data_IF_670219186583
#
_entry.id   IF_670219186583
#
_cell.length_a   1.000
_cell.length_b   1.000
_cell.length_c   1.000
_cell.angle_alpha   90.00
_cell.angle_beta   90.00
_cell.angle_gamma   90.00
#
_symmetry.space_group_name_H-M   'P 1'
#
loop_
_entity.id
_entity.type
_entity.pdbx_description
1 polymer ?
#
# COMPACT_ATOMS: atom_id res chain seq x y z
N UNK A 1 52.08 -19.59 55.48
CA UNK A 1 51.79 -19.82 54.50
C UNK A 1 50.37 -20.55 54.07
N UNK A 2 49.78 -19.96 53.07
CA UNK A 2 48.42 -19.91 52.23
C UNK A 2 48.01 -21.65 52.70
N UNK A 3 46.37 -21.20 52.34
CA UNK A 3 45.47 -22.05 52.14
C UNK A 3 44.64 -23.39 52.75
N UNK A 4 43.64 -23.21 53.16
CA UNK A 4 42.49 -22.90 52.09
C UNK A 4 41.59 -23.73 52.62
N UNK A 5 40.19 -23.00 53.01
CA UNK A 5 38.71 -23.29 53.00
C UNK A 5 37.89 -23.38 51.34
N UNK A 6 37.92 -25.11 51.98
CA UNK A 6 36.85 -25.74 50.80
C UNK A 6 35.74 -24.95 50.54
N UNK A 7 35.57 -24.48 49.61
CA UNK A 7 34.31 -24.27 48.79
C UNK A 7 33.52 -25.78 48.55
N UNK A 8 32.05 -26.17 48.94
CA UNK A 8 31.55 -27.03 49.02
C UNK A 8 31.29 -27.55 47.86
N UNK A 9 30.97 -28.96 46.91
CA UNK A 9 31.02 -29.38 45.36
C UNK A 9 28.96 -28.86 45.09
N UNK A 10 28.59 -28.64 46.28
CA UNK A 10 26.78 -28.55 46.16
C UNK A 10 26.39 -27.17 46.03
N UNK A 11 26.84 -26.26 45.50
CA UNK A 11 25.76 -24.61 44.95
C UNK A 11 26.01 -24.43 43.70
N UNK A 12 27.39 -25.37 43.40
CA UNK A 12 27.75 -24.77 41.85
C UNK A 12 26.75 -25.15 40.59
N UNK A 13 25.57 -26.31 40.45
CA UNK A 13 25.08 -26.39 39.34
C UNK A 13 23.26 -25.47 39.92
N UNK A 14 22.58 -25.15 41.01
CA UNK A 14 21.79 -24.18 40.97
C UNK A 14 21.98 -22.64 40.51
N UNK A 15 23.35 -22.55 40.81
CA UNK A 15 23.60 -21.40 40.17
C UNK A 15 23.83 -20.72 39.11
N UNK A 16 23.99 -22.47 38.19
CA UNK A 16 24.45 -22.18 36.70
C UNK A 16 23.02 -21.97 35.68
N UNK A 17 21.75 -22.91 36.67
CA UNK A 17 20.59 -22.88 36.28
C UNK A 17 19.67 -21.59 35.76
N UNK A 18 20.16 -21.20 37.50
CA UNK A 18 19.28 -19.43 37.05
C UNK A 18 20.06 -18.37 36.05
N UNK A 19 20.97 -18.69 35.91
CA UNK A 19 22.11 -17.28 34.91
C UNK A 19 21.11 -18.02 33.24
N UNK A 20 21.51 -19.05 33.20
CA UNK A 20 20.19 -19.07 32.07
C UNK A 20 19.24 -19.47 31.65
N UNK A 21 18.38 -18.30 32.55
CA UNK A 21 16.94 -18.16 32.80
C UNK A 21 16.61 -16.16 32.51
N UNK A 22 17.85 -16.11 32.35
CA UNK A 22 17.50 -14.24 32.07
C UNK A 22 18.22 -13.78 31.02
N UNK A 23 18.70 -14.55 29.78
CA UNK A 23 19.12 -14.17 28.60
C UNK A 23 17.71 -14.32 27.47
N UNK A 24 16.72 -14.73 27.97
CA UNK A 24 15.26 -14.76 27.41
C UNK A 24 14.51 -13.48 27.47
N UNK A 25 14.75 -12.06 27.21
CA UNK A 25 13.79 -11.19 27.22
C UNK A 25 14.14 -9.63 26.52
N UNK A 26 15.02 -10.56 25.16
CA UNK A 26 15.07 -9.57 23.82
C UNK A 26 14.49 -10.23 22.45
N UNK A 27 13.38 -10.62 22.70
CA UNK A 27 12.58 -11.22 21.59
C UNK A 27 12.43 -10.34 20.72
N UNK A 28 13.09 -9.76 19.80
CA UNK A 28 13.23 -9.54 18.49
C UNK A 28 14.17 -9.07 17.95
N UNK A 29 14.65 -8.61 16.65
CA UNK A 29 15.44 -8.56 16.02
C UNK A 29 16.44 -6.96 16.64
N UNK A 30 17.50 -6.98 16.01
CA UNK A 30 18.45 -5.20 16.55
C UNK A 30 17.49 -4.42 15.80
N UNK A 31 17.44 -3.47 16.73
CA UNK A 31 17.03 -1.75 16.30
C UNK A 31 17.68 -1.37 14.91
N UNK A 32 17.08 -1.05 14.16
CA UNK A 32 17.63 -0.46 12.64
C UNK A 32 18.46 -1.55 11.75
N UNK A 33 17.92 -3.08 11.75
CA UNK A 33 18.92 -4.03 10.76
C UNK A 33 17.49 -4.04 10.12
N UNK A 34 17.98 -5.22 8.50
CA UNK A 34 16.81 -5.37 7.96
C UNK A 34 15.64 -5.92 8.66
N UNK A 35 15.85 -7.09 9.38
CA UNK A 35 15.07 -7.69 10.23
C UNK A 35 14.07 -7.18 10.82
N UNK A 36 15.03 -6.16 11.56
CA UNK A 36 13.54 -5.20 12.58
C UNK A 36 12.94 -4.15 11.47
N UNK A 37 13.22 -3.64 10.06
CA UNK A 37 13.01 -3.16 9.41
C UNK A 37 11.61 -4.09 9.06
N UNK A 38 11.52 -5.21 8.40
CA UNK A 38 10.87 -5.80 7.88
C UNK A 38 9.52 -6.20 9.07
N UNK A 39 10.22 -6.50 10.03
CA UNK A 39 9.10 -6.60 11.45
C UNK A 39 8.46 -5.27 12.01
N UNK A 40 8.89 -5.06 12.28
CA UNK A 40 8.59 -3.12 12.25
C UNK A 40 7.23 -2.83 10.87
N UNK A 41 7.46 -2.81 9.88
CA UNK A 41 6.78 -2.39 8.68
C UNK A 41 5.28 -3.64 9.06
N UNK A 42 5.48 -5.03 8.97
CA UNK A 42 4.08 -5.31 9.50
C UNK A 42 3.59 -5.16 10.73
N UNK A 43 4.13 -5.23 11.62
CA UNK A 43 3.34 -4.64 13.11
C UNK A 43 2.83 -3.36 12.65
N UNK A 44 3.30 -2.49 12.21
CA UNK A 44 2.24 -0.93 12.07
C UNK A 44 1.44 -1.07 10.85
N UNK A 45 1.83 -1.87 9.93
CA UNK A 45 0.60 -2.54 8.70
C UNK A 45 -0.34 -3.33 9.92
N UNK A 46 -0.60 -3.81 10.58
CA UNK A 46 -1.29 -4.49 10.94
C UNK A 46 -2.23 -3.38 11.95
N UNK A 47 -1.58 -2.24 12.96
CA UNK A 47 -2.14 -1.22 13.42
C UNK A 47 -2.88 -0.45 12.62
N UNK A 48 -2.67 -0.53 11.48
CA UNK A 48 -3.25 0.34 10.24
C UNK A 48 -2.46 1.58 10.12
N UNK A 49 -1.15 1.90 10.88
CA UNK A 49 -0.56 2.70 10.30
C UNK A 49 0.43 2.52 8.92
N UNK A 50 -0.04 3.00 8.14
CA UNK A 50 0.28 2.19 6.79
C UNK A 50 1.41 3.16 6.11
N UNK A 51 1.16 4.69 6.39
CA UNK A 51 2.51 5.95 5.92
C UNK A 51 3.56 5.24 6.70
N UNK A 52 4.06 5.04 8.13
CA UNK A 52 4.95 4.26 9.13
C UNK A 52 5.01 2.47 8.57
N UNK A 53 4.11 2.02 8.04
CA UNK A 53 4.74 0.72 7.07
C UNK A 53 5.35 1.23 5.93
N UNK A 54 5.38 2.01 5.06
CA UNK A 54 6.20 2.24 4.25
C UNK A 54 7.17 2.97 4.33
N UNK A 55 7.42 3.69 5.50
CA UNK A 55 8.96 4.07 5.75
C UNK A 55 9.79 3.22 6.08
N UNK A 56 8.86 2.28 7.36
CA UNK A 56 9.87 1.00 7.37
C UNK A 56 10.14 0.01 6.15
N UNK A 57 9.63 -0.20 5.29
CA UNK A 57 10.14 -0.71 3.57
C UNK A 57 10.89 0.34 2.84
N UNK A 58 11.18 1.15 3.05
CA UNK A 58 11.87 1.94 2.62
C UNK A 58 13.05 1.69 2.22
N UNK A 59 14.00 1.14 3.39
CA UNK A 59 15.25 0.86 3.68
C UNK A 59 15.69 -0.45 3.26
N UNK A 60 14.35 -1.17 2.59
CA UNK A 60 14.34 -3.13 2.76
C UNK A 60 14.34 -2.76 1.25
N UNK A 61 14.12 -2.03 0.19
CA UNK A 61 13.97 -1.96 -1.15
C UNK A 61 15.20 -1.62 -2.05
N UNK A 62 16.51 -1.80 -1.31
CA UNK A 62 17.65 -1.71 -1.97
C UNK A 62 17.99 -3.22 -2.99
N UNK A 63 18.42 -2.57 -4.51
CA UNK A 63 18.69 -4.17 -4.43
C UNK A 63 19.39 -5.47 -4.41
N UNK A 64 19.03 -6.84 -4.35
CA UNK A 64 19.96 -7.59 -4.29
C UNK A 64 19.94 -7.63 -2.08
N UNK A 65 19.34 -6.63 -1.97
CA UNK A 65 18.56 -7.33 -0.56
C UNK A 65 17.99 -8.44 0.22
N UNK A 66 17.77 -8.86 1.09
CA UNK A 66 17.31 -10.11 1.96
C UNK A 66 15.90 -9.94 1.67
N UNK A 67 15.42 -8.61 1.80
CA UNK A 67 13.81 -8.37 1.95
C UNK A 67 13.49 -8.07 0.87
N UNK A 68 13.90 -7.36 -0.46
CA UNK A 68 13.61 -6.71 -1.11
C UNK A 68 12.66 -7.26 -2.06
N UNK A 69 12.75 -8.48 -2.65
CA UNK A 69 11.55 -8.97 -3.64
C UNK A 69 9.79 -9.01 -2.56
N UNK A 70 10.45 -9.26 -1.47
CA UNK A 70 9.17 -9.39 -0.69
C UNK A 70 8.63 -7.62 -0.30
N UNK A 71 9.67 -6.99 -0.04
CA UNK A 71 9.09 -5.33 0.37
C UNK A 71 8.72 -4.88 -0.61
N UNK A 72 9.26 -5.12 -1.88
CA UNK A 72 8.66 -3.72 -3.20
C UNK A 72 7.16 -4.07 -3.43
N UNK A 73 7.07 -5.43 -3.30
CA UNK A 73 5.19 -5.58 -3.62
C UNK A 73 4.45 -5.17 -2.50
N UNK A 74 4.73 -5.28 -1.83
CA UNK A 74 4.26 -4.97 -0.42
C UNK A 74 3.91 -3.42 -0.38
N UNK A 75 5.43 -2.64 -0.55
CA UNK A 75 4.69 -0.92 -0.80
C UNK A 75 4.16 -0.54 -2.02
N UNK A 76 3.98 -1.08 -3.21
CA UNK A 76 3.93 -0.99 -3.70
C UNK A 76 2.20 -0.74 -3.76
N UNK A 77 1.31 -1.87 -3.20
CA UNK A 77 0.20 -1.81 -2.88
C UNK A 77 -0.41 -0.97 -1.82
N UNK A 78 0.94 -1.04 -1.05
CA UNK A 78 0.65 0.47 0.19
C UNK A 78 0.30 1.82 -0.52
N UNK A 79 1.27 1.87 -1.30
CA UNK A 79 1.35 3.23 -2.31
C UNK A 79 0.13 3.99 -2.84
N UNK A 80 0.06 2.81 -3.68
CA UNK A 80 -1.21 2.66 -4.46
C UNK A 80 -2.44 2.92 -3.75
N UNK A 81 -2.73 1.75 -2.71
CA UNK A 81 -3.67 2.43 -1.69
C UNK A 81 -3.99 3.35 -1.57
N UNK A 82 -2.99 3.91 -0.18
CA UNK A 82 -2.88 5.80 -0.05
C UNK A 82 -3.69 6.37 -1.08
N UNK A 83 -2.80 6.52 -2.16
CA UNK A 83 -3.06 7.13 -3.34
C UNK A 83 -4.49 7.24 -3.54
N UNK A 84 -5.13 6.18 -3.60
CA UNK A 84 -6.95 5.68 -4.14
C UNK A 84 -7.30 6.12 -2.97
N UNK A 85 -7.49 5.87 -2.13
CA UNK A 85 -7.81 6.50 -0.64
C UNK A 85 -8.08 7.79 -0.39
N UNK A 86 -7.09 8.48 -0.89
CA UNK A 86 -7.07 9.63 -0.98
C UNK A 86 -8.12 10.49 -1.76
N UNK A 87 -8.10 9.74 -3.24
CA UNK A 87 -8.55 10.06 -4.58
C UNK A 87 -10.53 10.30 -3.91
N UNK A 88 -10.24 8.99 -3.49
CA UNK A 88 -11.53 8.65 -3.08
C UNK A 88 -12.34 9.70 -1.96
N UNK A 89 -11.69 10.35 -1.18
CA UNK A 89 -12.18 11.12 -0.08
C UNK A 89 -12.26 12.25 -1.10
N UNK A 90 -10.92 13.13 -1.90
CA UNK A 90 -11.37 14.21 -2.64
C UNK A 90 -12.51 14.06 -3.48
N UNK A 91 -12.71 12.73 -4.26
CA UNK A 91 -14.07 12.79 -4.93
C UNK A 91 -15.46 13.05 -3.82
N UNK A 92 -15.54 12.02 -3.11
CA UNK A 92 -16.73 12.36 -2.34
C UNK A 92 -16.93 14.00 -1.77
N UNK A 93 -15.91 14.62 -1.57
CA UNK A 93 -15.77 15.94 -0.82
C UNK A 93 -16.23 17.21 -2.45
N UNK A 94 -15.63 16.89 -3.43
CA UNK A 94 -16.19 17.48 -4.84
C UNK A 94 -17.73 17.29 -4.82
N UNK A 95 -17.95 16.02 -4.98
CA UNK A 95 -19.83 16.06 -4.91
C UNK A 95 -20.03 16.58 -4.11
N UNK A 96 -19.69 16.38 -2.77
CA UNK A 96 -20.31 17.53 -2.19
C UNK A 96 -20.71 18.98 -1.90
N UNK A 97 -19.70 19.76 -2.30
CA UNK A 97 -19.45 20.78 -2.62
C UNK A 97 -20.26 21.16 -3.86
N UNK A 98 -20.81 20.23 -5.03
CA UNK A 98 -21.93 20.20 -5.90
C UNK A 98 -23.35 20.44 -5.53
N UNK A 99 -23.71 19.46 -4.60
CA UNK A 99 -24.76 19.06 -3.55
C UNK A 99 -25.50 20.19 -2.19
N UNK A 100 -24.36 20.99 -2.07
CA UNK A 100 -24.22 22.18 -0.96
C UNK A 100 -23.72 23.25 -1.24
N UNK A 101 -24.50 24.46 -1.75
CA UNK A 101 -23.91 25.45 -2.25
C UNK A 101 -23.15 26.07 -1.19
N UNK A 102 -24.51 26.05 0.24
CA UNK A 102 -23.89 26.60 1.61
C UNK A 102 -22.82 26.55 1.75
N UNK A 103 -22.07 24.98 1.78
CA UNK A 103 -20.91 24.57 2.48
C UNK A 103 -20.02 24.23 1.62
N UNK A 104 -19.99 24.91 0.29
CA UNK A 104 -19.25 24.42 -0.90
C UNK A 104 -17.74 24.99 -0.56
N UNK A 105 -17.12 26.10 0.09
CA UNK A 105 -16.09 26.42 0.38
C UNK A 105 -15.30 25.65 1.20
N UNK A 106 -16.35 25.20 2.17
CA UNK A 106 -15.65 24.18 3.09
C UNK A 106 -14.92 22.72 2.70
N UNK A 107 -16.00 22.29 1.67
CA UNK A 107 -16.32 21.00 0.83
C UNK A 107 -14.81 21.15 -0.02
N UNK A 108 -15.03 22.65 -0.92
CA UNK A 108 -13.85 23.11 -1.82
C UNK A 108 -12.16 22.51 -1.22
N UNK A 109 -12.34 23.10 0.20
CA UNK A 109 -10.89 23.31 0.52
C UNK A 109 -10.46 21.46 1.23
N UNK A 110 -11.65 20.80 1.80
CA UNK A 110 -11.34 19.56 2.01
C UNK A 110 -11.08 18.87 0.66
N UNK A 111 -11.41 18.82 -0.19
CA UNK A 111 -10.91 18.16 -1.53
C UNK A 111 -9.45 18.88 -2.21
N UNK A 112 -9.27 19.85 -1.82
CA UNK A 112 -8.03 20.02 -1.93
C UNK A 112 -6.31 19.83 -0.90
N UNK A 113 -6.94 19.62 0.22
CA UNK A 113 -6.20 18.85 1.23
C UNK A 113 -5.88 17.56 0.34
N UNK A 114 -7.07 16.28 0.14
CA UNK A 114 -6.85 15.10 -0.28
C UNK A 114 -6.48 15.20 -1.34
N UNK A 115 -6.64 16.41 -2.32
CA UNK A 115 -6.14 15.94 -4.08
C UNK A 115 -4.29 16.11 -3.63
N UNK A 116 -4.26 17.00 -2.78
CA UNK A 116 -2.34 17.27 -2.27
C UNK A 116 -2.06 15.83 -2.00
N UNK A 117 -2.70 15.25 -1.53
CA UNK A 117 -2.44 14.29 -0.40
C UNK A 117 -2.39 12.90 -1.47
N UNK A 118 -2.97 12.65 -2.12
CA UNK A 118 -3.49 11.91 -3.32
C UNK A 118 -1.96 12.11 -4.43
N UNK A 119 -1.56 13.54 -4.64
CA UNK A 119 -0.96 13.64 -5.88
C UNK A 119 0.41 13.31 -5.00
N UNK A 120 0.94 13.44 -4.13
CA UNK A 120 2.06 12.89 -2.95
C UNK A 120 2.51 11.80 -3.67
N UNK A 121 1.23 10.79 -2.96
CA UNK A 121 0.88 9.31 -2.69
C UNK A 121 1.32 8.84 -4.78
N UNK A 122 0.16 9.45 -5.38
CA UNK A 122 0.50 8.86 -6.33
C UNK A 122 1.99 8.71 -6.95
N UNK A 123 2.43 9.86 -7.48
CA UNK A 123 4.01 10.14 -7.35
C UNK A 123 4.55 8.75 -7.22
N UNK A 124 4.41 9.39 -5.74
CA UNK A 124 5.71 8.07 -4.91
C UNK A 124 5.39 6.78 -5.28
N UNK A 125 3.99 6.47 -5.66
CA UNK A 125 3.41 5.03 -6.19
C UNK A 125 4.70 4.96 -7.64
N UNK A 126 4.48 5.61 -8.26
CA UNK A 126 5.25 5.98 -9.85
C UNK A 126 6.89 5.55 -9.83
N UNK A 127 6.91 6.25 -8.79
CA UNK A 127 8.86 6.20 -8.33
C UNK A 127 9.05 4.83 -8.21
N UNK A 128 8.30 4.28 -7.19
CA UNK A 128 8.31 2.64 -6.69
C UNK A 128 8.15 1.72 -7.84
N UNK A 129 7.57 2.03 -8.61
CA UNK A 129 6.76 1.06 -9.78
C UNK A 129 8.23 0.93 -10.68
N UNK A 130 8.57 2.13 -11.14
CA UNK A 130 9.49 2.14 -11.81
C UNK A 130 10.69 1.81 -11.18
N UNK A 131 11.15 1.51 -10.10
CA UNK A 131 12.14 1.37 -9.26
C UNK A 131 11.98 -0.39 -9.16
N UNK A 132 10.56 -1.38 -8.86
CA UNK A 132 10.68 -2.07 -9.00
C UNK A 132 10.66 -3.01 -10.61
N UNK A 133 10.27 -1.99 -11.58
CA UNK A 133 10.77 -2.62 -12.64
C UNK A 133 11.98 -2.94 -13.04
N UNK A 134 12.75 -1.97 -12.93
CA UNK A 134 14.30 -1.96 -12.72
C UNK A 134 15.35 -2.65 -12.23
N UNK A 135 14.38 -3.21 -11.09
CA UNK A 135 14.75 -4.64 -10.47
C UNK A 135 14.74 -5.60 -11.14
N UNK A 136 13.97 -5.95 -12.44
CA UNK A 136 14.29 -7.40 -12.81
C UNK A 136 13.21 -8.24 -12.11
N UNK A 137 12.22 -8.28 -12.14
CA UNK A 137 10.96 -8.61 -11.02
C UNK A 137 11.54 -10.58 -11.80
N UNK A 138 11.25 -11.67 -10.66
CA UNK A 138 11.42 -12.62 -11.25
C UNK A 138 9.89 -12.62 -11.44
N UNK A 139 9.51 -14.46 -12.21
CA UNK A 139 8.50 -14.84 -12.75
C UNK A 139 7.42 -14.78 -11.49
N UNK A 140 7.73 -15.26 -10.46
CA UNK A 140 6.92 -15.30 -9.23
C UNK A 140 7.00 -13.80 -8.22
N UNK A 141 5.97 -13.03 -7.68
CA UNK A 141 6.05 -12.20 -6.86
C UNK A 141 5.83 -12.70 -5.65
N UNK A 142 6.20 -12.71 -4.80
CA UNK A 142 6.09 -12.99 -3.13
C UNK A 142 4.87 -11.53 -3.23
N UNK A 143 3.65 -12.11 -2.54
CA UNK A 143 3.23 -11.56 -1.32
C UNK A 143 3.17 -11.86 -0.38
N UNK A 144 4.25 -11.20 0.44
CA UNK A 144 4.84 -10.93 2.14
C UNK A 144 4.00 -10.79 2.89
N UNK A 145 3.12 -10.10 2.52
CA UNK A 145 2.12 -9.15 3.48
C UNK A 145 0.77 -9.95 3.90
N UNK A 146 0.44 -10.04 4.82
CA UNK A 146 -1.14 -10.00 5.37
C UNK A 146 -2.12 -9.22 4.66
N UNK A 147 -3.62 -10.27 4.77
CA UNK A 147 -4.62 -9.92 4.19
C UNK A 147 -5.24 -8.58 4.32
N UNK A 148 -5.38 -7.17 4.04
CA UNK A 148 -5.79 -5.85 4.62
C UNK A 148 -6.81 -6.35 5.24
N UNK A 149 -6.89 -5.36 6.39
CA UNK A 149 -8.17 -5.14 7.57
C UNK A 149 -9.47 -4.98 6.92
N UNK A 150 -9.55 -3.73 5.51
CA UNK A 150 -10.14 -3.23 4.93
C UNK A 150 -11.68 -3.47 5.05
N UNK A 151 -12.89 -3.32 4.28
CA UNK A 151 -13.76 -3.58 3.75
C UNK A 151 -14.00 -3.69 2.78
N UNK A 152 -14.60 -4.46 1.37
CA UNK A 152 -14.63 -3.86 0.50
C UNK A 152 -16.46 -2.80 -0.13
N UNK A 153 -17.06 -3.21 0.92
CA UNK A 153 -18.55 -2.17 0.89
C UNK A 153 -17.77 -0.40 0.80
N UNK A 154 -19.09 0.47 -0.02
CA UNK A 154 -18.64 2.07 0.27
C UNK A 154 -18.41 2.34 1.07
N UNK A 155 -17.64 3.39 2.20
CA UNK A 155 -17.65 4.09 2.88
C UNK A 155 -18.88 4.46 3.02
N UNK A 156 -19.84 4.60 4.54
CA UNK A 156 -20.83 5.56 4.32
C UNK A 156 -20.26 6.93 4.69
N UNK A 157 -19.28 7.26 5.48
CA UNK A 157 -18.97 8.89 5.94
C UNK A 157 -18.50 9.07 4.50
N UNK A 158 -18.51 8.70 3.44
CA UNK A 158 -17.82 9.16 2.11
C UNK A 158 -19.28 9.61 1.37
N UNK A 159 -20.12 8.79 1.50
CA UNK A 159 -21.33 8.90 0.81
C UNK A 159 -22.49 9.85 1.35
N UNK A 160 -22.21 9.76 2.85
CA UNK A 160 -22.90 11.55 3.56
C UNK A 160 -21.94 12.64 2.93
N UNK A 161 -20.42 12.65 2.69
CA UNK A 161 -20.11 13.95 2.26
C UNK A 161 -20.34 14.23 1.08
N UNK A 162 -20.50 12.97 0.10
CA UNK A 162 -21.20 13.14 -1.62
C UNK A 162 -22.43 13.85 -1.67
N UNK A 163 -22.99 13.68 -0.78
CA UNK A 163 -24.64 14.30 -0.76
C UNK A 163 -24.62 15.65 -0.34
N UNK A 164 -23.45 15.78 0.48
CA UNK A 164 -23.06 17.48 0.59
C UNK A 164 -23.47 17.60 2.14
N UNK A 165 -23.65 16.33 2.74
CA UNK A 165 -24.10 16.75 4.60
C UNK A 165 -22.14 16.84 4.80
N UNK A 166 -22.22 17.77 5.91
CA UNK A 166 -20.75 18.39 6.89
C UNK A 166 -20.76 17.06 7.96
N UNK A 167 -19.64 16.41 7.68
CA UNK A 167 -19.29 15.36 8.71
C UNK A 167 -18.72 16.34 9.74
N UNK A 168 -18.57 15.49 11.43
CA UNK A 168 -18.05 15.90 12.23
C UNK A 168 -16.28 15.30 12.40
N UNK A 169 -15.78 15.84 12.82
CA UNK A 169 -14.43 15.71 13.11
C UNK A 169 -14.17 14.14 13.34
N UNK A 170 -14.94 13.61 14.13
CA UNK A 170 -14.84 12.03 14.35
C UNK A 170 -15.00 11.70 12.95
N UNK A 171 -16.06 11.65 12.58
CA UNK A 171 -17.07 11.14 10.68
C UNK A 171 -15.69 11.18 9.96
N UNK A 172 -14.67 12.83 10.08
CA UNK A 172 -13.91 12.52 9.21
C UNK A 172 -12.30 11.88 9.02
N UNK A 173 -12.35 11.61 10.78
CA UNK A 173 -10.94 10.48 10.86
C UNK A 173 -11.38 9.41 10.47
N UNK A 174 -12.57 8.70 10.72
CA UNK A 174 -13.26 7.59 10.53
C UNK A 174 -13.58 7.37 9.27
N UNK A 175 -13.71 8.66 7.90
CA UNK A 175 -14.03 8.97 6.47
C UNK A 175 -12.16 8.01 6.14
N UNK A 176 -11.67 8.90 6.53
CA UNK A 176 -10.01 8.74 6.48
C UNK A 176 -9.57 7.55 6.50
N UNK A 177 -9.74 6.88 7.35
CA UNK A 177 -8.87 5.69 7.57
C UNK A 177 -9.87 4.53 6.91
N UNK A 178 -11.30 4.47 6.59
CA UNK A 178 -12.14 3.32 6.10
C UNK A 178 -11.70 3.55 5.00
N UNK A 179 -11.36 4.56 3.92
CA UNK A 179 -11.20 4.99 2.52
C UNK A 179 -9.95 4.33 2.22
N UNK A 180 -8.66 4.82 3.22
CA UNK A 180 -7.57 3.78 2.64
C UNK A 180 -7.73 2.26 3.39
N UNK A 181 -8.01 1.92 4.12
CA UNK A 181 -8.40 0.57 4.80
C UNK A 181 -8.70 -0.28 3.42
N UNK A 182 -9.87 0.31 2.88
CA UNK A 182 -10.77 -0.12 1.69
C UNK A 182 -9.59 -0.18 0.74
N UNK A 183 -9.56 0.71 0.06
CA UNK A 183 -8.55 1.09 -0.92
C UNK A 183 -7.28 0.34 -1.03
N UNK A 184 -6.64 0.28 0.09
CA UNK A 184 -5.28 -1.03 0.53
C UNK A 184 -6.07 -1.92 -0.20
N UNK A 185 -7.36 -2.56 0.40
CA UNK A 185 -7.61 -3.96 0.33
C UNK A 185 -8.13 -3.87 -1.15
N UNK A 186 -8.77 -3.33 -2.26
CA UNK A 186 -9.25 -3.53 -3.41
C UNK A 186 -7.33 -3.20 -4.06
N UNK A 187 -7.04 -2.53 -3.65
CA UNK A 187 -5.44 -2.83 -4.66
C UNK A 187 -4.80 -3.97 -4.45
N UNK A 188 -4.65 -4.88 -3.06
CA UNK A 188 -4.03 -5.56 -2.93
C UNK A 188 -5.05 -6.91 -3.53
N UNK A 189 -6.37 -6.77 -3.43
CA UNK A 189 -6.84 -7.99 -4.22
C UNK A 189 -6.71 -7.64 -5.84
N UNK A 190 -6.72 -6.41 -6.36
CA UNK A 190 -6.38 -6.73 -8.25
C UNK A 190 -4.89 -7.11 -8.02
N UNK A 191 -3.77 -6.82 -7.11
CA UNK A 191 -2.39 -7.23 -7.18
C UNK A 191 -2.13 -8.67 -7.33
N UNK A 192 -3.11 -9.02 -6.76
CA UNK A 192 -3.44 -10.88 -6.79
C UNK A 192 -4.43 -11.06 -7.65
N UNK A 193 -4.94 -10.79 -8.53
CA UNK A 193 -6.03 -11.28 -10.01
C UNK A 193 -6.88 -11.27 -9.19
N UNK A 194 -7.62 -10.79 -8.03
CA UNK A 194 -8.86 -10.85 -7.72
C UNK A 194 -9.55 -9.86 -7.79
N UNK A 195 -9.57 -8.68 -8.29
CA UNK A 195 -9.77 -7.51 -8.72
C UNK A 195 -11.00 -7.12 -7.36
N UNK A 196 -12.42 -7.32 -7.64
CA UNK A 196 -13.35 -6.81 -7.56
C UNK A 196 -14.14 -8.27 -6.68
N UNK A 197 -13.19 -9.19 -6.16
CA UNK A 197 -13.79 -10.29 -5.36
C UNK A 197 -12.40 -10.56 -4.48
N UNK A 198 -12.93 -9.92 -3.20
CA UNK A 198 -12.33 -9.89 -1.91
C UNK A 198 -12.05 -11.15 -1.10
N UNK A 199 -13.17 -12.03 -1.32
CA UNK A 199 -13.21 -13.03 -0.79
C UNK A 199 -12.17 -14.21 -1.89
N UNK A 200 -11.73 -14.31 -2.99
CA UNK A 200 -11.14 -15.27 -3.79
C UNK A 200 -9.94 -14.45 -3.11
N UNK A 201 -9.70 -12.93 -2.94
CA UNK A 201 -8.19 -12.77 -2.50
C UNK A 201 -8.04 -13.31 -1.13
N UNK A 202 -9.15 -12.81 -0.54
CA UNK A 202 -8.75 -13.38 1.02
C UNK A 202 -8.62 -14.66 1.34
N UNK A 203 -8.87 -16.02 0.50
CA UNK A 203 -8.92 -17.24 0.48
C UNK A 203 -6.94 -17.17 -0.90
N UNK A 204 -6.97 -16.63 -1.42
CA UNK A 204 -5.46 -16.80 -1.85
C UNK A 204 -4.04 -16.14 -0.77
N UNK A 205 -4.47 -14.85 -0.22
CA UNK A 205 -3.40 -14.55 1.10
C UNK A 205 -3.72 -15.50 2.26
N UNK A 206 -4.79 -16.69 2.28
CA UNK A 206 -4.51 -17.80 3.12
C UNK A 206 -3.65 -18.54 3.01
N UNK A 207 -2.71 -18.54 1.73
CA UNK A 207 -1.97 -19.58 1.52
C UNK A 207 -0.90 -18.98 2.58
N UNK A 208 0.33 -20.55 3.20
CA UNK A 208 2.16 -20.32 3.10
C UNK A 208 2.68 -19.83 2.45
N UNK A 209 3.60 -19.03 2.59
CA UNK A 209 4.38 -18.49 0.90
C UNK A 209 3.70 -17.59 -0.18
N UNK A 210 2.42 -17.04 -0.19
CA UNK A 210 1.86 -16.45 -1.25
C UNK A 210 2.47 -16.09 -3.00
N UNK A 211 2.75 -16.41 -3.70
CA UNK A 211 3.35 -15.90 -4.84
C UNK A 211 2.10 -15.26 -5.50
N UNK A 212 2.43 -14.61 -6.44
CA UNK A 212 1.45 -14.82 -7.96
C UNK A 212 1.97 -14.56 -9.20
N UNK A 213 1.82 -15.22 -10.35
CA UNK A 213 2.60 -14.60 -11.51
C UNK A 213 2.67 -13.37 -11.69
N UNK A 214 4.39 -12.67 -12.02
CA UNK A 214 4.72 -11.70 -12.67
C UNK A 214 3.68 -11.10 -13.34
N UNK A 215 2.82 -11.48 -14.71
CA UNK A 215 2.03 -11.04 -15.19
C UNK A 215 0.75 -10.89 -14.69
N UNK A 216 0.53 -11.14 -13.63
CA UNK A 216 -1.17 -11.07 -12.80
C UNK A 216 -0.29 -9.70 -12.28
N UNK A 217 0.73 -9.69 -11.44
CA UNK A 217 0.63 -8.51 -10.56
C UNK A 217 1.17 -7.08 -11.45
N UNK A 218 1.96 -7.11 -12.54
CA UNK A 218 2.03 -6.40 -13.16
C UNK A 218 0.84 -6.13 -13.92
N UNK A 219 -0.26 -6.47 -14.70
CA UNK A 219 -1.16 -6.22 -14.73
C UNK A 219 -2.60 -5.16 -13.52
N UNK A 220 -2.27 -5.72 -12.58
CA UNK A 220 -2.70 -5.03 -11.70
C UNK A 220 -1.56 -4.10 -11.39
N UNK A 221 -0.62 -3.43 -11.31
CA UNK A 221 -0.22 -2.29 -10.82
C UNK A 221 -0.44 -1.21 -12.30
N UNK A 222 -0.63 -1.50 -13.54
CA UNK A 222 -0.75 -0.83 -14.57
C UNK A 222 -2.70 -0.46 -14.21
N UNK A 223 -3.05 -1.44 -14.00
CA UNK A 223 -4.77 -0.75 -13.65
C UNK A 223 -4.88 0.34 -12.57
N UNK A 224 -3.61 0.04 -11.48
CA UNK A 224 -3.81 1.33 -10.77
C UNK A 224 -3.02 2.50 -11.32
N UNK A 225 -1.90 2.48 -12.15
CA UNK A 225 -1.32 3.48 -13.24
C UNK A 225 -2.35 4.54 -13.49
N UNK A 226 -2.92 3.56 -14.45
CA UNK A 226 -4.32 4.32 -15.25
C UNK A 226 -5.34 5.05 -14.66
N UNK A 227 -5.87 4.13 -13.67
CA UNK A 227 -7.01 4.30 -12.08
C UNK A 227 -6.22 5.56 -12.19
N UNK A 228 -5.06 5.68 -11.21
CA UNK A 228 -4.58 6.99 -10.33
C UNK A 228 -4.17 8.36 -11.33
N UNK A 229 -3.78 7.92 -12.63
CA UNK A 229 -4.13 9.30 -13.43
C UNK A 229 -5.20 9.67 -13.78
N UNK A 230 -6.45 9.62 -13.29
CA UNK A 230 -7.07 9.83 -13.83
C UNK A 230 -7.58 11.21 -12.59
N UNK A 231 -6.95 11.39 -11.81
CA UNK A 231 -6.85 12.51 -10.87
C UNK A 231 -5.68 13.91 -11.04
N UNK A 232 -5.03 13.56 -12.69
CA UNK A 232 -4.78 14.54 -13.33
C UNK A 232 -5.34 14.95 -14.56
N UNK A 233 -6.99 14.56 -14.74
CA UNK A 233 -7.43 15.17 -15.50
C UNK A 233 -8.16 16.34 -15.93
N UNK A 234 -8.13 16.94 -16.73
CA UNK A 234 -8.90 18.20 -17.36
C UNK A 234 -9.52 18.55 -15.95
N UNK A 235 -10.68 17.96 -15.83
CA UNK A 235 -11.78 18.04 -14.98
C UNK A 235 -11.42 18.12 -13.47
N UNK A 236 -9.93 17.28 -13.67
CA UNK A 236 -9.90 17.68 -11.96
C UNK A 236 -8.54 18.44 -11.66
N UNK A 237 -7.37 17.91 -11.58
CA UNK A 237 -6.25 18.83 -11.16
C UNK A 237 -5.36 19.33 -12.61
N UNK A 238 -5.94 18.91 -13.89
CA UNK A 238 -5.40 19.46 -14.81
C UNK A 238 -4.09 19.53 -14.81
N UNK A 239 -3.02 18.16 -14.51
CA UNK A 239 -1.87 18.37 -14.85
C UNK A 239 -1.56 17.29 -16.09
N UNK A 240 -1.62 17.87 -17.22
CA UNK A 240 -1.09 17.00 -18.53
C UNK A 240 0.20 16.13 -18.55
N UNK A 241 0.88 16.47 -18.25
CA UNK A 241 2.00 15.35 -18.37
C UNK A 241 2.34 14.51 -16.87
N UNK A 242 1.77 15.01 -16.24
CA UNK A 242 1.84 13.70 -14.60
C UNK A 242 0.62 12.60 -15.45
N UNK A 243 -0.35 12.94 -16.02
CA UNK A 243 -1.81 12.04 -16.98
C UNK A 243 -1.06 11.68 -18.03
N UNK A 244 -0.13 12.16 -18.22
CA UNK A 244 0.42 11.35 -19.59
C UNK A 244 1.59 10.24 -19.19
N UNK A 245 2.64 10.96 -18.34
CA UNK A 245 3.72 9.90 -17.42
C UNK A 245 2.96 8.79 -16.98
N UNK A 246 1.88 8.46 -16.77
CA UNK A 246 1.32 7.71 -15.78
C UNK A 246 0.62 6.92 -17.15
N UNK A 247 0.13 6.88 -17.69
CA UNK A 247 -0.77 6.22 -18.52
C UNK A 247 0.70 5.69 -19.97
N UNK A 248 1.42 6.41 -20.35
CA UNK A 248 2.63 5.52 -20.64
C UNK A 248 3.09 4.87 -20.08
N UNK A 249 3.38 5.08 -18.48
CA UNK A 249 3.90 3.60 -17.35
C UNK A 249 3.29 2.85 -17.64
N UNK A 250 2.04 2.69 -17.72
CA UNK A 250 1.17 1.65 -17.75
C UNK A 250 0.92 0.67 -19.21
N UNK A 251 1.15 1.46 -20.53
CA UNK A 251 1.42 1.34 -21.26
C UNK A 251 2.74 0.42 -21.67
N UNK A 252 3.89 0.73 -20.99
CA UNK A 252 5.12 0.18 -21.21
C UNK A 252 4.67 -0.86 -19.89
N UNK A 253 4.17 -1.54 -19.11
CA UNK A 253 4.36 -2.20 -18.34
C UNK A 253 3.14 -3.45 -19.07
N UNK A 254 2.09 -2.97 -19.23
CA UNK A 254 1.51 -3.83 -20.45
C UNK A 254 2.03 -4.16 -21.73
N UNK A 255 3.10 -3.88 -22.27
CA UNK A 255 3.71 -4.27 -23.31
C UNK A 255 4.46 -5.19 -22.99
N UNK A 256 4.96 -5.32 -21.53
CA UNK A 256 5.80 -6.63 -21.01
C UNK A 256 5.32 -7.67 -20.74
N UNK A 257 3.87 -7.74 -21.17
CA UNK A 257 3.19 -8.92 -20.11
C UNK A 257 2.55 -9.68 -21.32
N UNK A 258 2.04 -10.65 -21.54
CA UNK A 258 1.09 -11.45 -22.74
C UNK A 258 0.09 -10.67 -23.34
N UNK A 259 -0.46 -10.57 -24.44
CA UNK A 259 -1.85 -10.28 -24.75
C UNK A 259 -2.89 -11.30 -24.43
N UNK A 260 -4.32 -10.42 -23.19
CA UNK A 260 -4.76 -11.13 -22.97
C UNK A 260 -6.17 -10.30 -22.89
N UNK A 261 -7.59 -10.95 -23.01
CA UNK A 261 -8.69 -9.92 -23.04
C UNK A 261 -8.48 -8.76 -21.80
N UNK A 262 -7.83 -9.17 -20.58
CA UNK A 262 -8.07 -7.95 -19.63
C UNK A 262 -7.18 -7.12 -20.33
N UNK A 263 -6.12 -7.75 -20.47
CA UNK A 263 -4.79 -6.63 -20.95
C UNK A 263 -5.12 -6.02 -22.33
N UNK A 264 -5.58 -6.34 -22.99
CA UNK A 264 -5.77 -5.84 -24.49
C UNK A 264 -7.52 -4.87 -23.91
N UNK A 265 -8.37 -4.46 -23.58
CA UNK A 265 -8.98 -3.92 -22.80
C UNK A 265 -8.61 -2.57 -21.64
N UNK A 266 -7.56 -3.25 -21.43
CA UNK A 266 -6.63 -2.10 -19.99
C UNK A 266 -5.96 -1.46 -21.50
N UNK A 267 -5.27 -2.02 -22.52
CA UNK A 267 -4.73 -0.99 -23.53
C UNK A 267 -5.53 -0.06 -24.36
N UNK A 268 -6.59 -0.60 -24.30
CA UNK A 268 -7.71 0.42 -25.00
C UNK A 268 -8.04 1.47 -24.46
N UNK A 269 -8.20 1.09 -23.17
CA UNK A 269 -8.80 2.63 -22.40
C UNK A 269 -6.89 3.31 -22.57
N UNK A 270 -6.33 3.08 -21.82
CA UNK A 270 -4.97 3.60 -21.80
C UNK A 270 -4.39 4.76 -23.20
N UNK A 271 -4.38 4.11 -24.20
CA UNK A 271 -4.43 4.54 -25.68
C UNK A 271 -5.30 5.53 -25.84
N UNK A 272 -7.11 5.05 -25.65
CA UNK A 272 -8.13 6.07 -25.95
C UNK A 272 -7.64 7.42 -24.98
N UNK A 273 -7.29 7.16 -23.50
CA UNK A 273 -7.18 8.08 -23.00
C UNK A 273 -5.46 9.38 -22.97
N UNK A 274 -4.49 8.86 -23.56
CA UNK A 274 -3.80 9.38 -24.49
C UNK A 274 -4.17 10.16 -25.62
N UNK A 275 -4.75 9.73 -26.33
CA UNK A 275 -5.31 10.63 -27.60
C UNK A 275 -5.63 12.29 -27.26
N UNK A 276 -5.03 13.38 -27.84
CA UNK A 276 -5.47 14.36 -28.40
C UNK A 276 -6.60 14.20 -28.05
N UNK A 277 -7.62 15.31 -26.87
CA UNK A 277 -8.94 15.59 -27.29
C UNK A 277 -8.90 16.82 -28.28
N UNK A 278 -9.51 16.68 -29.18
CA UNK A 278 -9.66 17.80 -30.43
C UNK A 278 -10.80 19.26 -29.97
#
# INVERSE_FOLDING_TARGET
MVSGAQLSPLRIPFLLCLALSLISCATGPAPNTPPWFWQAAQDTYRMGDYLKAIDHLQPLIAPGGEFTERAQPFRLVLTAGLARGYIDLAEAFEAGARMNEKAATEFRRRMNVYRSQANRRTMNFAESFLAFEKTGPGAAIPIAFPYPSGNPLPVAELTKAGQGIALSETELATAERRAIERAILMVASTAVGAEEDAAKAQQIFSGQNVTVPKETFLLGMAKQLHGLSQLYAPAKMNEPDKFQLLNERALEALKSIPETPETKALLEKVEKALKPKK
#
